data_IF_360950940817
#
_entry.id   IF_360950940817
#
_cell.length_a   1.000
_cell.length_b   1.000
_cell.length_c   1.000
_cell.angle_alpha   90.00
_cell.angle_beta   90.00
_cell.angle_gamma   90.00
#
_symmetry.space_group_name_H-M   'P 1'
#
loop_
_entity.id
_entity.type
_entity.pdbx_description
1 polymer ?
#
# COMPACT_ATOMS: atom_id res chain seq x y z
N UNK A 1 15.83 80.77 -12.65
CA UNK A 1 15.52 79.50 -12.81
C UNK A 1 14.25 79.84 -11.71
N UNK A 2 13.26 79.39 -12.06
CA UNK A 2 12.10 79.64 -10.98
C UNK A 2 11.92 78.52 -10.14
N UNK A 3 11.44 78.65 -8.89
CA UNK A 3 11.34 77.70 -7.79
C UNK A 3 10.33 76.53 -8.36
N UNK A 4 9.35 77.27 -9.09
CA UNK A 4 8.44 76.36 -9.67
C UNK A 4 8.58 75.01 -10.98
N UNK A 5 9.77 75.43 -11.72
CA UNK A 5 10.76 74.40 -12.60
C UNK A 5 11.49 73.55 -11.53
N UNK A 6 11.78 73.93 -10.87
CA UNK A 6 12.60 72.76 -9.96
C UNK A 6 11.65 72.11 -9.11
N UNK A 7 10.42 72.37 -8.56
CA UNK A 7 9.63 71.39 -8.13
C UNK A 7 8.66 70.67 -8.95
N UNK A 8 8.20 70.90 -9.97
CA UNK A 8 8.01 70.20 -11.45
C UNK A 8 8.89 69.19 -11.89
N UNK A 9 10.79 69.41 -11.47
CA UNK A 9 11.39 68.36 -11.93
C UNK A 9 11.35 67.41 -11.17
N UNK A 10 11.33 67.30 -10.03
CA UNK A 10 11.06 66.76 -8.88
C UNK A 10 10.27 66.00 -8.62
N UNK A 11 9.16 66.26 -8.43
CA UNK A 11 7.76 65.52 -9.31
C UNK A 11 7.79 64.30 -10.10
N UNK A 12 8.44 65.06 -11.26
CA UNK A 12 7.96 64.00 -12.56
C UNK A 12 9.08 62.83 -12.23
N UNK A 13 10.70 63.27 -11.42
CA UNK A 13 11.50 61.87 -10.87
C UNK A 13 11.03 61.03 -10.19
N UNK A 14 10.49 61.91 -9.34
CA UNK A 14 9.94 60.95 -8.00
C UNK A 14 8.20 59.55 -8.77
N UNK A 15 7.66 60.36 -9.68
CA UNK A 15 6.85 59.43 -9.94
C UNK A 15 7.61 58.16 -11.35
N UNK A 16 8.25 58.49 -12.07
CA UNK A 16 8.56 57.60 -13.22
C UNK A 16 9.90 56.91 -12.12
N UNK A 17 10.36 56.82 -10.89
CA UNK A 17 10.89 55.85 -9.99
C UNK A 17 10.15 55.51 -9.08
N UNK A 18 8.43 55.91 -8.75
CA UNK A 18 7.32 54.89 -8.42
C UNK A 18 6.88 54.02 -9.69
N UNK A 19 6.91 54.03 -10.37
CA UNK A 19 6.48 53.34 -11.40
C UNK A 19 7.40 52.17 -12.08
N UNK A 20 8.78 52.19 -11.86
CA UNK A 20 9.64 51.26 -12.31
C UNK A 20 9.55 50.55 -11.23
N UNK A 21 9.66 50.95 -9.48
CA UNK A 21 9.52 50.20 -8.81
C UNK A 21 8.25 48.98 -8.86
N UNK A 22 7.15 50.30 -8.79
CA UNK A 22 5.79 49.11 -9.03
C UNK A 22 5.58 47.94 -10.16
N UNK A 23 6.18 48.13 -11.14
CA UNK A 23 6.53 47.26 -12.18
C UNK A 23 7.53 46.15 -11.93
N UNK A 24 8.46 46.57 -11.34
CA UNK A 24 9.63 45.33 -10.62
C UNK A 24 8.92 44.25 -9.09
N UNK A 25 7.70 45.15 -8.80
CA UNK A 25 7.57 44.17 -7.65
C UNK A 25 6.41 43.42 -8.55
N UNK A 26 5.78 43.68 -9.03
CA UNK A 26 4.65 42.92 -10.17
C UNK A 26 5.16 41.99 -10.58
N UNK A 27 6.44 41.95 -11.51
CA UNK A 27 6.96 41.10 -11.96
C UNK A 27 7.39 40.30 -11.07
N UNK A 28 8.11 40.19 -9.94
CA UNK A 28 8.82 39.42 -8.58
C UNK A 28 7.47 38.65 -7.98
N UNK A 29 6.47 39.46 -8.01
CA UNK A 29 5.45 38.77 -7.38
C UNK A 29 4.58 37.99 -8.24
N UNK A 30 4.39 37.90 -9.94
CA UNK A 30 4.26 36.59 -11.03
C UNK A 30 4.68 35.44 -10.97
N UNK A 31 6.56 35.91 -10.89
CA UNK A 31 7.31 34.81 -10.77
C UNK A 31 7.21 33.93 -9.23
N UNK A 32 6.99 34.70 -8.27
CA UNK A 32 7.04 34.03 -6.98
C UNK A 32 5.49 33.41 -6.87
N UNK A 33 4.75 34.06 -7.64
CA UNK A 33 3.42 32.97 -7.66
C UNK A 33 3.45 31.68 -8.21
N UNK A 34 4.45 31.62 -9.49
CA UNK A 34 4.14 30.46 -10.17
C UNK A 34 5.20 29.72 -9.92
N UNK A 35 6.42 30.14 -9.56
CA UNK A 35 7.43 29.22 -8.43
C UNK A 35 6.68 28.47 -6.95
N UNK A 36 5.98 28.91 -6.28
CA UNK A 36 4.72 28.42 -5.25
C UNK A 36 3.54 27.55 -5.87
N UNK A 37 3.17 27.89 -7.11
CA UNK A 37 2.32 26.80 -7.34
C UNK A 37 3.10 25.81 -8.04
N UNK A 38 4.13 25.30 -8.81
CA UNK A 38 5.42 24.15 -9.46
C UNK A 38 5.78 23.76 -7.96
N UNK A 39 6.24 24.18 -6.66
CA UNK A 39 6.26 23.84 -5.45
C UNK A 39 5.36 23.14 -4.68
N UNK A 40 3.24 23.90 -4.81
CA UNK A 40 2.67 22.76 -3.98
C UNK A 40 2.01 21.97 -5.41
N UNK A 41 2.38 21.89 -6.68
CA UNK A 41 2.30 20.56 -7.64
C UNK A 41 3.01 19.56 -7.18
N UNK A 42 4.48 20.08 -7.01
CA UNK A 42 5.40 19.17 -6.75
C UNK A 42 5.23 18.63 -5.40
N UNK A 43 4.65 18.84 -4.14
CA UNK A 43 4.70 18.59 -2.95
C UNK A 43 3.06 17.46 -2.92
N UNK A 44 2.35 18.04 -3.66
CA UNK A 44 0.87 17.12 -4.09
C UNK A 44 1.66 15.78 -4.68
N UNK A 45 2.44 15.87 -5.64
CA UNK A 45 2.97 14.51 -6.48
C UNK A 45 3.76 13.81 -5.74
N UNK A 46 4.42 14.40 -4.66
CA UNK A 46 4.85 13.91 -3.60
C UNK A 46 4.18 12.85 -2.33
N UNK A 47 3.40 13.64 -2.04
CA UNK A 47 2.71 13.03 -1.19
C UNK A 47 1.34 12.20 -1.96
N UNK A 48 0.91 12.15 -3.28
CA UNK A 48 0.33 11.26 -3.55
C UNK A 48 1.00 9.39 -3.84
N UNK A 49 2.66 9.75 -3.95
CA UNK A 49 3.76 9.09 -4.10
C UNK A 49 3.62 8.16 -2.82
N UNK A 50 4.22 8.91 -1.93
CA UNK A 50 4.43 8.50 -0.77
C UNK A 50 3.36 7.75 0.23
N UNK A 51 2.12 7.85 -0.48
CA UNK A 51 0.88 7.33 0.28
C UNK A 51 0.78 6.05 -0.73
N UNK A 52 1.09 5.99 -1.91
CA UNK A 52 0.97 4.68 -2.49
C UNK A 52 2.17 3.85 -2.51
N UNK A 53 3.04 4.32 -1.97
CA UNK A 53 4.09 3.41 -1.12
C UNK A 53 3.84 2.60 0.09
N UNK A 54 3.66 3.40 1.12
CA UNK A 54 2.56 3.08 2.28
C UNK A 54 1.87 2.20 1.91
N UNK A 55 0.72 2.11 1.08
CA UNK A 55 -0.55 0.96 1.07
C UNK A 55 0.36 -0.20 0.39
N UNK A 56 1.19 -0.15 -0.56
CA UNK A 56 2.45 -1.28 -1.11
C UNK A 56 3.05 -1.94 -0.15
N UNK A 57 3.46 -1.19 0.64
CA UNK A 57 4.54 -1.90 2.33
C UNK A 57 3.45 -2.78 2.91
N UNK A 58 2.16 -1.58 3.02
CA UNK A 58 1.08 -2.57 3.99
C UNK A 58 0.65 -3.97 3.46
N UNK A 59 0.48 -3.77 1.97
CA UNK A 59 -0.31 -5.27 1.41
C UNK A 59 1.02 -6.33 1.16
N UNK A 60 2.76 -6.08 1.32
CA UNK A 60 3.51 -6.70 1.09
C UNK A 60 3.66 -7.70 2.97
N UNK A 61 3.57 -6.48 3.42
CA UNK A 61 3.41 -7.03 4.98
C UNK A 61 2.21 -7.94 5.44
N UNK A 62 1.24 -7.89 4.56
CA UNK A 62 -0.03 -8.71 4.78
C UNK A 62 0.50 -9.63 4.17
N UNK A 63 0.59 -10.16 2.69
CA UNK A 63 1.23 -11.33 2.07
C UNK A 63 2.16 -11.94 2.92
N UNK A 64 3.50 -11.28 3.92
CA UNK A 64 4.45 -12.31 4.36
C UNK A 64 3.30 -13.13 5.63
N UNK A 65 2.60 -12.32 6.22
CA UNK A 65 1.08 -12.80 7.15
C UNK A 65 1.32 -13.70 6.76
N UNK A 66 0.51 -13.75 5.72
CA UNK A 66 -0.08 -15.24 5.47
C UNK A 66 0.49 -16.26 4.95
N UNK A 67 1.79 -15.92 3.90
CA UNK A 67 2.43 -17.10 3.56
C UNK A 67 2.93 -17.51 5.09
N UNK A 68 3.13 -16.91 5.99
CA UNK A 68 4.10 -17.81 7.08
C UNK A 68 3.03 -18.35 7.56
N UNK A 69 1.43 -18.00 7.89
CA UNK A 69 0.33 -18.66 8.44
C UNK A 69 0.21 -19.93 7.71
N UNK A 70 0.03 -19.89 6.59
CA UNK A 70 -0.44 -21.16 5.44
C UNK A 70 1.51 -21.94 5.37
N UNK A 71 2.06 -21.59 5.36
CA UNK A 71 3.67 -22.72 5.52
C UNK A 71 3.37 -23.24 7.25
N UNK A 72 3.05 -22.53 8.35
CA UNK A 72 2.88 -23.09 9.25
C UNK A 72 2.41 -24.39 9.63
N UNK A 73 0.96 -24.02 9.31
CA UNK A 73 -0.50 -24.63 9.15
C UNK A 73 -0.14 -25.79 7.91
N UNK A 74 0.59 -25.61 6.63
CA UNK A 74 0.83 -26.95 5.99
C UNK A 74 1.83 -27.73 6.55
N UNK A 75 3.03 -27.19 7.42
CA UNK A 75 3.72 -28.11 8.42
C UNK A 75 3.50 -28.96 9.04
N UNK A 76 2.08 -28.11 10.06
CA UNK A 76 1.50 -29.07 10.92
C UNK A 76 0.64 -30.06 10.54
N UNK A 77 0.19 -29.49 9.20
CA UNK A 77 -0.83 -30.76 8.63
C UNK A 77 0.37 -32.30 7.60
N UNK A 78 1.68 -31.63 7.85
CA UNK A 78 2.03 -32.65 7.02
C UNK A 78 3.08 -33.99 7.70
N UNK A 79 3.43 -33.19 9.09
CA UNK A 79 3.93 -33.93 10.25
C UNK A 79 2.65 -34.73 10.73
N UNK A 80 1.58 -35.27 10.74
CA UNK A 80 0.56 -36.30 11.13
C UNK A 80 1.15 -37.14 10.52
N UNK A 81 1.19 -38.19 11.20
CA UNK A 81 1.36 -39.98 10.89
C UNK A 81 0.63 -39.92 10.31
N UNK A 82 0.51 -41.32 9.58
CA UNK A 82 -0.75 -42.27 8.98
C UNK A 82 -2.12 -42.49 9.81
N UNK A 83 -1.65 -42.96 11.00
CA UNK A 83 -2.88 -42.96 12.41
C UNK A 83 -3.44 -41.79 12.59
N UNK A 84 -3.49 -40.72 12.05
CA UNK A 84 -4.29 -39.99 11.71
C UNK A 84 -4.87 -39.00 12.78
N UNK A 85 -4.03 -38.88 14.12
CA UNK A 85 -4.00 -38.06 15.26
C UNK A 85 -3.11 -37.19 15.62
N UNK A 86 -3.65 -36.03 15.61
CA UNK A 86 -2.63 -34.80 15.87
C UNK A 86 -2.61 -34.93 17.11
N UNK A 87 -1.50 -34.45 17.95
CA UNK A 87 -1.30 -34.75 19.48
C UNK A 87 -2.05 -33.17 19.95
N UNK A 88 -2.61 -33.21 21.02
CA UNK A 88 -3.83 -32.23 21.61
C UNK A 88 -2.89 -30.95 21.52
N UNK A 89 -2.10 -30.63 21.20
CA UNK A 89 -0.66 -29.49 21.00
C UNK A 89 -0.81 -29.21 19.40
N UNK A 90 -0.49 -30.32 18.54
CA UNK A 90 -0.52 -29.99 17.41
C UNK A 90 -2.04 -29.38 16.80
N UNK A 91 -3.07 -29.93 17.66
CA UNK A 91 -4.86 -29.55 17.19
C UNK A 91 -4.79 -28.21 17.53
N UNK A 92 -4.28 -27.67 18.83
CA UNK A 92 -4.09 -26.37 19.32
C UNK A 92 -3.68 -25.51 18.22
N UNK A 93 -2.88 -25.85 18.22
CA UNK A 93 -1.45 -24.61 16.92
C UNK A 93 -2.39 -25.01 15.81
N UNK A 94 -2.99 -25.94 14.96
CA UNK A 94 -3.41 -25.53 13.92
C UNK A 94 -5.12 -24.74 14.07
N UNK A 95 -5.97 -25.09 14.83
CA UNK A 95 -7.07 -24.45 15.63
C UNK A 95 -6.03 -22.66 15.34
N UNK A 96 -5.33 -22.17 16.47
CA UNK A 96 -5.03 -20.80 16.05
C UNK A 96 -4.24 -20.10 14.93
N UNK A 97 -3.57 -21.30 14.09
CA UNK A 97 -2.86 -20.59 12.43
C UNK A 97 -4.25 -20.88 11.85
N UNK A 98 -5.57 -21.57 12.27
CA UNK A 98 -6.71 -21.25 10.75
C UNK A 98 -7.60 -19.79 11.38
N UNK A 99 -7.40 -19.29 12.37
CA UNK A 99 -7.82 -18.64 12.83
C UNK A 99 -7.10 -17.21 13.03
N UNK A 100 -6.26 -17.54 13.12
CA UNK A 100 -5.17 -16.46 12.19
C UNK A 100 -5.71 -15.89 10.97
N UNK A 101 -5.78 -17.46 9.73
CA UNK A 101 -5.61 -17.44 8.51
C UNK A 101 -7.31 -16.93 8.38
N UNK A 102 -8.14 -17.00 9.21
CA UNK A 102 -9.83 -16.30 8.86
C UNK A 102 -9.40 -14.86 9.29
N UNK A 103 -8.68 -14.22 10.02
CA UNK A 103 -8.41 -13.01 10.03
C UNK A 103 -7.97 -12.20 9.36
N UNK A 104 -6.78 -12.84 8.84
CA UNK A 104 -5.98 -12.04 7.20
C UNK A 104 -6.34 -11.89 6.13
N UNK A 105 -7.44 -13.13 5.93
CA UNK A 105 -7.86 -13.29 4.60
C UNK A 105 -9.59 -12.65 4.81
N UNK A 106 -9.89 -11.83 3.46
CA UNK A 106 -11.59 -11.61 3.77
C UNK A 106 -12.43 -12.81 3.37
N UNK A 107 -13.29 -13.50 3.98
CA UNK A 107 -14.43 -14.22 3.88
C UNK A 107 -15.13 -14.34 2.61
N UNK A 108 -15.29 -13.06 2.85
CA UNK A 108 -16.88 -11.99 1.30
C UNK A 108 -15.89 -12.17 -0.23
N UNK A 109 -14.65 -12.65 0.13
CA UNK A 109 -13.64 -12.62 -1.37
C UNK A 109 -14.03 -14.09 -1.53
N UNK A 110 -14.27 -14.55 -2.56
CA UNK A 110 -14.65 -16.07 -3.45
C UNK A 110 -13.14 -16.91 -3.36
N UNK A 111 -12.06 -16.35 -3.53
CA UNK A 111 -10.93 -17.07 -3.46
C UNK A 111 -10.15 -17.35 -2.03
N UNK A 112 -10.27 -16.34 -1.11
CA UNK A 112 -10.67 -16.49 0.22
C UNK A 112 -10.99 -17.31 1.10
N UNK A 113 -12.38 -17.62 0.62
CA UNK A 113 -13.34 -18.53 1.22
C UNK A 113 -12.99 -19.92 0.79
N UNK A 114 -12.51 -19.83 -0.82
CA UNK A 114 -11.81 -21.21 -1.17
C UNK A 114 -10.92 -21.63 -0.64
N UNK A 115 -9.56 -21.07 -0.33
CA UNK A 115 -8.41 -20.99 0.36
C UNK A 115 -8.84 -21.56 1.79
N UNK A 116 -9.53 -21.14 3.03
CA UNK A 116 -10.34 -21.14 4.27
C UNK A 116 -10.76 -22.83 4.26
N UNK A 117 -12.00 -23.18 3.24
CA UNK A 117 -12.78 -24.39 2.70
C UNK A 117 -11.50 -25.74 2.88
N UNK A 118 -10.47 -25.15 1.56
CA UNK A 118 -9.50 -26.17 1.14
C UNK A 118 -8.36 -26.73 2.72
N UNK A 119 -8.46 -25.18 3.54
CA UNK A 119 -7.42 -25.36 4.90
C UNK A 119 -8.27 -26.29 6.28
N UNK A 120 -9.27 -26.52 5.89
CA UNK A 120 -10.60 -26.94 6.72
C UNK A 120 -10.66 -28.18 6.47
N UNK A 121 -11.32 -28.72 5.09
CA UNK A 121 -11.06 -30.06 4.38
C UNK A 121 -9.56 -30.60 5.00
N UNK A 122 -8.47 -30.05 4.54
CA UNK A 122 -7.14 -30.79 4.62
C UNK A 122 -6.95 -31.20 6.36
N UNK A 123 -7.79 -30.33 7.30
CA UNK A 123 -7.73 -30.51 8.72
C UNK A 123 -8.57 -31.77 8.94
N UNK A 124 -9.90 -32.15 7.78
CA UNK A 124 -10.67 -33.22 8.50
C UNK A 124 -10.50 -34.11 7.22
N UNK A 125 -9.63 -34.18 6.85
CA UNK A 125 -9.32 -35.46 5.88
C UNK A 125 -9.20 -36.49 6.64
N UNK A 126 -9.85 -37.80 6.50
CA UNK A 126 -9.80 -38.77 6.76
C UNK A 126 -8.81 -39.73 6.62
N UNK A 127 -8.14 -39.42 5.57
CA UNK A 127 -6.72 -40.62 4.82
C UNK A 127 -5.45 -39.43 4.83
N UNK A 128 -4.43 -40.28 4.98
CA UNK A 128 -3.24 -39.07 4.18
C UNK A 128 -3.45 -38.52 2.96
N UNK A 129 -3.59 -39.42 1.85
CA UNK A 129 -4.00 -39.63 0.34
C UNK A 129 -5.24 -38.09 0.54
N UNK A 130 -6.32 -37.92 1.17
CA UNK A 130 -7.31 -36.55 1.11
C UNK A 130 -6.59 -35.72 1.69
N UNK A 131 -6.17 -35.70 2.72
CA UNK A 131 -5.03 -34.27 3.56
C UNK A 131 -4.05 -33.56 2.30
N UNK A 132 -2.95 -34.90 1.74
CA UNK A 132 -2.10 -33.93 0.92
C UNK A 132 -2.49 -33.42 -0.44
N UNK A 133 -4.08 -34.50 -1.14
CA UNK A 133 -4.62 -33.03 -2.05
C UNK A 133 -5.46 -31.83 -1.82
N UNK A 134 -6.02 -32.21 -0.63
CA UNK A 134 -6.17 -30.89 0.17
C UNK A 134 -5.32 -30.02 -0.10
N UNK A 135 -4.30 -30.05 0.49
CA UNK A 135 -3.07 -29.54 1.33
C UNK A 135 -2.56 -28.69 0.06
N UNK A 136 -2.56 -29.84 -1.20
CA UNK A 136 -1.89 -29.60 -2.69
C UNK A 136 -2.64 -27.96 -3.25
N UNK A 137 -3.67 -28.28 -3.31
CA UNK A 137 -5.09 -27.76 -3.39
C UNK A 137 -4.83 -26.48 -2.79
N UNK A 138 -5.13 -26.43 -1.66
CA UNK A 138 -4.61 -25.07 -0.92
C UNK A 138 -3.26 -24.14 -1.11
N UNK A 139 -2.32 -24.88 -1.03
CA UNK A 139 -1.19 -24.52 -1.51
C UNK A 139 -1.09 -23.62 -3.12
N UNK A 140 -1.75 -24.15 -3.76
CA UNK A 140 -1.80 -23.80 -5.50
C UNK A 140 -2.86 -22.39 -5.24
N UNK A 141 -4.15 -22.69 -4.94
CA UNK A 141 -5.20 -21.40 -4.64
C UNK A 141 -4.19 -20.22 -3.79
N UNK A 142 -3.13 -20.46 -2.91
CA UNK A 142 -3.07 -19.26 -2.37
C UNK A 142 -1.91 -18.67 -2.96
N UNK A 143 -0.91 -19.30 -3.98
CA UNK A 143 -0.27 -19.01 -4.92
C UNK A 143 -0.95 -18.17 -5.89
N UNK A 144 -2.51 -18.58 -6.05
CA UNK A 144 -2.75 -17.70 -7.26
C UNK A 144 -3.24 -16.42 -6.55
N UNK A 145 -3.98 -16.44 -5.50
CA UNK A 145 -4.29 -15.12 -4.41
C UNK A 145 -3.31 -14.58 -4.48
N UNK A 146 -2.01 -14.95 -4.02
CA UNK A 146 -0.82 -14.50 -3.63
C UNK A 146 -0.24 -13.66 -5.31
N UNK A 147 -0.32 -13.90 -6.11
CA UNK A 147 0.26 -13.78 -7.56
C UNK A 147 -0.37 -12.38 -7.80
N UNK A 148 -1.87 -12.31 -7.46
CA UNK A 148 -3.15 -10.99 -8.13
C UNK A 148 -2.41 -10.21 -7.29
N UNK A 149 -2.67 -10.16 -5.80
CA UNK A 149 -1.82 -9.19 -5.35
C UNK A 149 -0.74 -8.51 -5.75
N UNK A 150 0.17 -9.19 -6.24
CA UNK A 150 1.78 -8.88 -6.33
C UNK A 150 1.60 -8.19 -7.79
N UNK A 151 0.67 -8.60 -8.66
CA UNK A 151 0.56 -7.90 -9.63
C UNK A 151 -0.24 -6.36 -9.41
N UNK A 152 -1.06 -6.62 -8.00
CA UNK A 152 -2.05 -5.06 -8.30
C UNK A 152 -1.59 -4.54 -7.49
N UNK A 153 -0.17 -4.78 -6.47
CA UNK A 153 0.85 -3.52 -5.90
C UNK A 153 1.73 -3.22 -6.77
N UNK A 154 2.02 -3.85 -8.09
CA UNK A 154 2.99 -2.91 -9.00
C UNK A 154 2.36 -2.30 -10.11
N UNK A 155 0.48 -2.70 -10.19
CA UNK A 155 0.25 -1.50 -11.01
C UNK A 155 0.19 -0.30 -10.69
N UNK A 156 0.11 -0.16 -9.21
CA UNK A 156 -0.42 0.82 -8.22
C UNK A 156 0.64 1.50 -7.87
N UNK A 157 2.27 1.11 -7.97
CA UNK A 157 3.38 1.87 -8.12
C UNK A 157 4.09 2.59 -9.46
N UNK A 158 3.04 2.20 -10.71
CA UNK A 158 3.22 2.94 -11.78
C UNK A 158 2.50 4.29 -11.73
#
# INVERSE_FOLDING_TARGET
>A
MDVATISALAATAAAIGASSVAGVQLYVGHRQSEAALKAADAALMNAQSAGRHTVAEFRQSWMDKVIDALSDYHAILMSVDDDHSLSPDGHMKLTALWTRLELLLKPDEAAAASLLRLADAARLSKTAAERDNNARDMVQLARSLLKTEWVTIQTELQ
#
